data_IF_389907150721
#
_entry.id   IF_389907150721
#
_cell.length_a   1.000
_cell.length_b   1.000
_cell.length_c   1.000
_cell.angle_alpha   90.00
_cell.angle_beta   90.00
_cell.angle_gamma   90.00
#
_symmetry.space_group_name_H-M   'P 1'
#
loop_
_entity.id
_entity.type
_entity.pdbx_description
1 polymer ?
#
# COMPACT_ATOMS: atom_id res chain seq x y z
N UNK A 1 17.08 4.94 -43.57
CA UNK A 1 17.87 5.64 -42.02
C UNK A 1 16.96 6.01 -41.62
N UNK A 2 16.17 7.07 -42.01
CA UNK A 2 15.68 8.87 -41.34
C UNK A 2 14.59 8.66 -40.80
N UNK A 3 13.55 7.34 -41.73
CA UNK A 3 12.29 7.12 -41.64
C UNK A 3 12.42 6.63 -40.18
N UNK A 4 13.21 5.11 -39.32
CA UNK A 4 12.98 4.68 -38.38
C UNK A 4 13.61 5.63 -36.90
N UNK A 5 14.28 7.08 -37.38
CA UNK A 5 14.34 8.10 -36.55
C UNK A 5 13.11 8.93 -35.92
N UNK A 6 12.50 9.14 -37.21
CA UNK A 6 11.52 9.55 -37.00
C UNK A 6 10.05 9.15 -36.30
N UNK A 7 9.80 7.82 -36.46
CA UNK A 7 9.17 7.05 -35.80
C UNK A 7 9.45 7.03 -34.08
N UNK A 8 11.14 7.24 -34.08
CA UNK A 8 10.89 7.21 -32.95
C UNK A 8 11.11 8.01 -32.16
N UNK A 9 11.37 9.32 -32.94
CA UNK A 9 10.85 10.46 -32.02
C UNK A 9 9.52 11.36 -31.82
N UNK A 10 8.72 10.54 -32.73
CA UNK A 10 7.39 10.18 -32.44
C UNK A 10 7.03 9.59 -31.17
N UNK A 11 7.49 8.45 -31.04
CA UNK A 11 7.36 7.44 -29.57
C UNK A 11 7.51 8.37 -28.69
N UNK A 12 8.94 8.82 -28.71
CA UNK A 12 9.41 9.79 -27.61
C UNK A 12 8.65 11.02 -26.97
N UNK A 13 7.96 11.29 -27.97
CA UNK A 13 7.39 12.92 -28.12
C UNK A 13 5.75 12.20 -27.43
N UNK A 14 5.26 11.26 -27.92
CA UNK A 14 4.20 10.91 -27.31
C UNK A 14 4.40 10.01 -25.63
N UNK A 15 5.70 9.53 -25.80
CA UNK A 15 5.90 8.97 -23.86
C UNK A 15 6.21 10.04 -23.17
N UNK A 16 6.77 11.04 -24.09
CA UNK A 16 6.74 12.56 -22.99
C UNK A 16 5.35 13.32 -22.90
N UNK A 17 4.33 12.69 -23.26
CA UNK A 17 3.30 13.73 -23.28
C UNK A 17 2.28 12.11 -21.89
N UNK A 18 2.39 11.54 -22.51
CA UNK A 18 2.18 10.58 -21.47
C UNK A 18 2.55 10.52 -20.56
N UNK A 19 3.46 10.73 -19.97
CA UNK A 19 4.84 11.16 -18.54
C UNK A 19 4.34 12.68 -18.08
N UNK A 20 3.86 13.15 -18.67
CA UNK A 20 3.26 14.67 -18.44
C UNK A 20 1.94 14.92 -17.63
N UNK A 21 0.91 13.84 -18.64
CA UNK A 21 -0.56 13.36 -17.69
C UNK A 21 -0.53 12.67 -16.81
N UNK A 22 0.25 11.69 -16.70
CA UNK A 22 0.30 11.53 -15.28
C UNK A 22 1.15 11.84 -14.38
N UNK A 23 1.94 12.69 -14.40
CA UNK A 23 2.41 13.84 -13.49
C UNK A 23 1.37 14.61 -12.87
N UNK A 24 0.41 15.26 -13.70
CA UNK A 24 -0.45 15.91 -13.57
C UNK A 24 -1.78 15.38 -12.72
N UNK A 25 -1.60 14.11 -13.17
CA UNK A 25 -2.77 13.21 -12.24
C UNK A 25 -2.56 12.80 -10.98
N UNK A 26 -1.35 12.51 -10.90
CA UNK A 26 -0.90 12.40 -9.13
C UNK A 26 -1.33 13.91 -8.67
N UNK A 27 -0.09 14.94 -9.02
CA UNK A 27 -0.56 16.02 -8.55
C UNK A 27 -1.78 16.69 -8.06
N UNK A 28 -2.75 16.00 -8.36
CA UNK A 28 -4.60 15.93 -8.53
C UNK A 28 -4.40 14.96 -7.35
N UNK A 29 -3.98 14.31 -7.44
CA UNK A 29 -4.89 12.84 -6.50
C UNK A 29 -3.85 13.31 -5.03
N UNK A 30 -2.68 13.67 -5.09
CA UNK A 30 -2.09 14.01 -3.80
C UNK A 30 -2.21 15.17 -3.30
N UNK A 31 -2.88 16.49 -4.12
CA UNK A 31 -3.93 17.65 -3.12
C UNK A 31 -5.28 17.13 -2.82
N UNK A 32 -6.02 15.77 -3.47
CA UNK A 32 -7.19 15.80 -3.21
C UNK A 32 -6.84 15.12 -1.71
N UNK A 33 -5.93 14.20 -1.50
CA UNK A 33 -5.42 12.94 -0.08
C UNK A 33 -4.59 14.19 0.98
N UNK A 34 -4.25 15.44 0.45
CA UNK A 34 -3.76 16.31 1.40
C UNK A 34 -1.94 15.98 1.61
N UNK A 35 -1.82 15.08 0.71
CA UNK A 35 -0.62 14.61 0.81
C UNK A 35 0.76 15.21 0.49
N UNK A 36 1.83 16.20 0.71
CA UNK A 36 3.15 16.64 0.34
C UNK A 36 4.25 15.71 0.00
N UNK A 37 3.87 14.47 -0.11
CA UNK A 37 4.93 13.80 -0.80
C UNK A 37 4.96 13.17 -1.84
N UNK A 38 6.52 13.07 -2.04
CA UNK A 38 6.85 12.83 -3.51
C UNK A 38 6.37 11.45 -3.81
N UNK A 39 6.03 10.73 -5.30
CA UNK A 39 6.38 9.27 -5.52
C UNK A 39 6.65 8.09 -4.99
N UNK A 40 8.04 8.84 -4.46
CA UNK A 40 8.94 8.09 -4.24
C UNK A 40 8.49 7.65 -2.42
N UNK A 41 8.75 9.16 -2.08
CA UNK A 41 8.57 9.03 -0.57
C UNK A 41 7.07 8.29 -0.12
N UNK A 42 6.01 8.35 -0.55
CA UNK A 42 4.73 7.73 -0.83
C UNK A 42 5.16 5.87 -0.84
N UNK A 43 6.23 5.66 -1.61
CA UNK A 43 5.81 4.18 -1.77
C UNK A 43 6.92 3.87 -0.87
N UNK A 44 7.95 4.25 0.01
CA UNK A 44 8.34 3.83 0.53
C UNK A 44 7.68 4.09 2.13
N UNK A 45 7.10 5.01 2.45
CA UNK A 45 6.40 4.78 3.75
C UNK A 45 4.78 3.81 3.25
N UNK A 46 4.35 3.81 1.96
CA UNK A 46 3.73 2.83 1.94
C UNK A 46 3.76 1.32 2.50
N UNK A 47 5.25 1.28 1.82
CA UNK A 47 6.03 -0.16 2.33
C UNK A 47 6.02 -0.14 3.53
N UNK A 48 6.50 0.79 4.87
CA UNK A 48 7.02 0.87 5.73
C UNK A 48 5.62 0.62 6.68
N UNK A 49 4.46 1.39 6.38
CA UNK A 49 2.96 1.60 7.01
C UNK A 49 2.59 -0.04 7.12
N UNK A 50 2.38 -0.77 5.63
CA UNK A 50 2.18 -2.44 5.48
C UNK A 50 3.30 -3.48 6.22
N UNK A 51 4.29 -3.40 6.47
CA UNK A 51 5.04 -3.88 7.53
C UNK A 51 4.69 -3.75 8.35
N UNK A 52 5.23 -2.71 9.31
CA UNK A 52 4.83 -2.24 10.67
C UNK A 52 3.05 -3.21 10.91
N UNK A 53 2.10 -2.94 10.42
CA UNK A 53 1.00 -3.80 10.36
C UNK A 53 1.27 -5.18 10.21
N UNK A 54 1.92 -5.96 8.94
CA UNK A 54 1.79 -7.48 9.10
C UNK A 54 2.62 -7.77 10.71
N UNK A 55 3.76 -7.10 10.97
CA UNK A 55 4.52 -7.36 12.08
C UNK A 55 3.46 -7.21 13.26
N UNK A 56 2.77 -5.85 13.40
CA UNK A 56 1.70 -6.08 15.00
C UNK A 56 0.50 -6.71 14.70
N UNK A 57 0.03 -7.28 13.25
CA UNK A 57 -0.68 -8.20 13.59
C UNK A 57 -0.33 -9.63 13.54
N UNK A 58 0.90 -10.13 13.16
CA UNK A 58 1.60 -11.50 13.48
C UNK A 58 1.70 -11.68 15.21
N UNK A 59 2.48 -10.32 15.38
CA UNK A 59 2.75 -10.41 16.99
C UNK A 59 1.16 -10.48 17.77
N UNK A 60 0.44 -9.89 17.82
CA UNK A 60 -1.13 -9.99 17.95
C UNK A 60 -1.50 -10.99 17.93
N UNK A 61 -1.45 -11.92 16.99
CA UNK A 61 -2.41 -13.26 16.84
C UNK A 61 -1.56 -14.13 17.77
N UNK A 62 -0.48 -14.20 17.96
CA UNK A 62 0.76 -14.83 18.43
C UNK A 62 0.06 -14.74 20.16
N UNK A 63 0.03 -13.83 20.53
CA UNK A 63 -0.45 -12.99 22.09
C UNK A 63 -1.92 -14.18 22.06
N UNK A 64 -2.81 -14.18 21.30
CA UNK A 64 -3.73 -14.47 21.32
C UNK A 64 -4.12 -15.75 21.57
N UNK A 65 -3.36 -16.50 20.29
CA UNK A 65 -2.86 -18.17 20.51
C UNK A 65 -2.20 -18.54 21.80
N UNK A 66 -1.40 -17.77 22.63
CA UNK A 66 -1.16 -18.20 23.97
C UNK A 66 -2.14 -17.91 24.59
N UNK A 67 -3.06 -17.16 24.67
CA UNK A 67 -3.91 -16.24 25.55
C UNK A 67 -5.52 -18.10 25.63
N UNK A 68 -5.37 -18.15 23.95
CA UNK A 68 -6.72 -19.25 23.64
C UNK A 68 -5.92 -20.68 24.26
N UNK A 69 -4.37 -20.99 24.17
CA UNK A 69 -3.73 -22.06 24.86
C UNK A 69 -3.91 -22.11 26.47
N UNK A 70 -4.25 -21.15 26.95
CA UNK A 70 -3.75 -20.95 28.62
C UNK A 70 -5.44 -20.79 28.63
N UNK A 71 -6.27 -20.80 28.32
CA UNK A 71 -7.67 -20.85 28.37
C UNK A 71 -8.92 -21.86 27.88
N UNK A 72 -7.48 -22.27 27.53
CA UNK A 72 -8.23 -23.57 26.60
C UNK A 72 -9.43 -23.75 25.34
N UNK A 73 -9.29 -22.19 24.74
CA UNK A 73 -11.05 -21.84 24.01
C UNK A 73 -10.21 -21.48 22.83
N UNK A 74 -11.03 -21.55 22.14
CA UNK A 74 -10.94 -21.14 20.19
C UNK A 74 -10.47 -19.85 20.38
N UNK A 75 -9.54 -19.32 19.32
CA UNK A 75 -9.22 -18.30 19.00
C UNK A 75 -10.30 -16.96 19.01
N UNK A 76 -11.49 -17.31 18.29
CA UNK A 76 -12.57 -17.03 17.99
C UNK A 76 -13.14 -16.36 19.41
N UNK A 77 -13.13 -17.16 20.48
CA UNK A 77 -14.07 -16.88 21.79
C UNK A 77 -13.08 -15.46 21.93
N UNK A 78 -11.84 -15.89 21.95
CA UNK A 78 -10.70 -14.12 22.63
C UNK A 78 -11.25 -13.14 21.84
N UNK A 79 -11.39 -13.13 20.48
CA UNK A 79 -11.83 -12.38 19.74
C UNK A 79 -13.08 -11.61 19.91
N UNK A 80 -13.87 -12.58 20.17
CA UNK A 80 -15.58 -12.22 20.61
C UNK A 80 -14.98 -11.45 22.20
N UNK A 81 -14.06 -12.36 23.15
CA UNK A 81 -14.25 -11.76 24.09
C UNK A 81 -13.72 -9.96 23.91
N UNK A 82 -12.56 -10.04 22.82
CA UNK A 82 -12.27 -8.49 23.38
C UNK A 82 -12.71 -7.64 22.59
N UNK A 83 -13.83 -7.92 22.00
CA UNK A 83 -15.14 -7.08 21.31
C UNK A 83 -14.16 -6.84 19.30
N UNK A 84 -13.36 -7.99 19.40
CA UNK A 84 -13.02 -7.27 17.86
C UNK A 84 -13.19 -8.37 16.85
N UNK A 85 -12.98 -8.25 16.12
CA UNK A 85 -13.40 -9.06 14.57
C UNK A 85 -12.06 -9.83 14.29
N UNK A 86 -12.10 -10.80 14.13
CA UNK A 86 -10.81 -12.02 13.19
C UNK A 86 -10.41 -11.74 11.89
N UNK A 87 -11.14 -11.04 11.40
CA UNK A 87 -10.97 -10.60 9.96
C UNK A 87 -10.73 -9.07 9.98
N UNK A 88 -10.05 -9.13 9.20
CA UNK A 88 -9.38 -7.73 8.66
C UNK A 88 -10.40 -6.96 7.68
N UNK A 89 -11.51 -6.29 7.88
CA UNK A 89 -12.21 -5.87 6.29
C UNK A 89 -11.88 -4.02 6.51
#
# INVERSE_FOLDING_TARGET
>A
MDKQIEKRNEQVQELRNKCKELEKEFEILCQQNGSTHTPGELKVLHIRRLKEYNELRDTGLRLVQIIAGEKQCKLKEVFDEMGFDMEDR
#
